data_IF_299554134122
#
_entry.id   IF_299554134122
#
_cell.length_a   1.000
_cell.length_b   1.000
_cell.length_c   1.000
_cell.angle_alpha   90.00
_cell.angle_beta   90.00
_cell.angle_gamma   90.00
#
_symmetry.space_group_name_H-M   'P 1'
#
loop_
_entity.id
_entity.type
_entity.pdbx_description
1 polymer ?
#
# COMPACT_ATOMS: atom_id res chain seq x y z
N UNK A 1 14.74 -51.65 -75.69
CA UNK A 1 15.51 -51.31 -74.40
C UNK A 1 15.52 -50.47 -73.46
N UNK A 2 15.81 -50.54 -72.30
CA UNK A 2 15.80 -49.78 -71.53
C UNK A 2 14.04 -49.41 -70.65
N UNK A 3 13.95 -49.48 -69.19
CA UNK A 3 14.76 -49.88 -68.21
C UNK A 3 13.40 -49.42 -66.86
N UNK A 4 13.30 -51.53 -66.44
CA UNK A 4 12.70 -51.12 -65.11
C UNK A 4 13.09 -50.37 -64.04
N UNK A 5 12.74 -49.39 -63.37
CA UNK A 5 13.55 -48.48 -62.09
C UNK A 5 12.16 -48.77 -61.07
N UNK A 6 12.31 -49.38 -60.25
CA UNK A 6 11.76 -49.83 -59.13
C UNK A 6 12.57 -48.87 -57.62
N UNK A 7 11.41 -47.34 -57.37
CA UNK A 7 11.82 -46.50 -56.76
C UNK A 7 12.01 -47.08 -55.21
N UNK A 8 12.40 -46.71 -54.47
CA UNK A 8 12.73 -47.60 -53.09
C UNK A 8 13.04 -46.11 -52.09
N UNK A 9 12.72 -45.61 -51.19
CA UNK A 9 12.55 -45.06 -49.77
C UNK A 9 12.84 -43.24 -49.84
N UNK A 10 13.13 -42.53 -49.08
CA UNK A 10 12.33 -43.09 -47.87
C UNK A 10 11.35 -41.92 -47.00
N UNK A 11 10.82 -42.68 -45.98
CA UNK A 11 9.97 -41.71 -44.64
C UNK A 11 10.72 -41.03 -44.08
N UNK A 12 11.64 -39.53 -44.41
CA UNK A 12 11.88 -38.62 -42.89
C UNK A 12 10.94 -38.83 -41.90
N UNK A 13 10.79 -39.59 -40.64
CA UNK A 13 10.15 -39.44 -39.20
C UNK A 13 10.77 -38.00 -39.03
N UNK A 14 10.21 -36.70 -39.28
CA UNK A 14 10.49 -35.94 -38.26
C UNK A 14 10.35 -35.99 -36.83
N UNK A 15 11.02 -36.32 -35.76
CA UNK A 15 11.09 -36.01 -34.61
C UNK A 15 11.04 -34.87 -33.77
N UNK A 16 10.00 -34.24 -34.20
CA UNK A 16 9.53 -32.65 -33.15
C UNK A 16 9.78 -32.55 -31.72
N UNK A 17 11.02 -32.01 -31.92
CA UNK A 17 11.81 -31.85 -30.15
C UNK A 17 10.38 -31.20 -29.13
N UNK A 18 9.79 -32.13 -28.60
CA UNK A 18 9.00 -31.10 -27.72
C UNK A 18 9.77 -30.60 -26.91
N UNK A 19 10.88 -29.34 -26.89
CA UNK A 19 10.91 -27.84 -26.10
C UNK A 19 9.89 -28.54 -24.91
N UNK A 20 10.07 -28.88 -23.95
CA UNK A 20 9.17 -28.61 -22.60
C UNK A 20 9.06 -27.28 -22.75
N UNK A 21 8.29 -26.25 -22.76
CA UNK A 21 8.11 -25.23 -22.97
C UNK A 21 8.08 -25.05 -20.90
N UNK A 22 9.06 -24.28 -20.93
CA UNK A 22 9.13 -23.74 -19.57
C UNK A 22 8.05 -22.93 -19.31
N UNK A 23 7.31 -23.74 -17.99
CA UNK A 23 6.73 -23.03 -17.30
C UNK A 23 7.17 -21.47 -16.89
N UNK A 24 7.63 -20.70 -17.99
CA UNK A 24 7.43 -19.29 -17.44
C UNK A 24 6.00 -19.07 -16.65
N UNK A 25 5.81 -19.52 -15.17
CA UNK A 25 5.74 -18.86 -14.56
C UNK A 25 6.29 -17.41 -14.21
N UNK A 26 4.65 -16.92 -14.57
CA UNK A 26 4.44 -15.08 -14.97
C UNK A 26 4.29 -15.35 -13.16
N UNK A 27 5.57 -14.28 -12.76
CA UNK A 27 4.95 -14.08 -11.40
C UNK A 27 3.76 -13.23 -11.13
N UNK A 28 2.36 -13.99 -10.38
CA UNK A 28 1.32 -13.49 -10.56
C UNK A 28 1.51 -11.98 -10.31
N UNK A 29 1.04 -10.69 -10.39
CA UNK A 29 1.17 -9.84 -10.55
C UNK A 29 -0.42 -9.71 -9.36
N UNK A 30 -0.37 -8.48 -8.34
CA UNK A 30 -1.32 -8.79 -6.98
C UNK A 30 -1.41 -7.32 -6.83
N UNK A 31 -2.81 -6.50 -6.83
CA UNK A 31 -2.72 -4.93 -6.53
C UNK A 31 -2.78 -4.90 -5.31
N UNK A 32 -2.30 -5.96 -4.29
CA UNK A 32 -1.61 -5.99 -2.80
C UNK A 32 -0.43 -4.83 -2.95
N UNK A 33 0.52 -4.80 -3.70
CA UNK A 33 1.91 -4.74 -4.00
C UNK A 33 1.66 -3.08 -4.16
N UNK A 34 2.04 -1.97 -3.28
CA UNK A 34 2.34 -0.92 -3.11
C UNK A 34 3.66 -0.62 -3.05
N UNK A 35 3.91 1.06 -3.00
CA UNK A 35 5.29 1.82 -2.79
C UNK A 35 5.16 2.46 -1.70
N UNK A 36 5.82 2.65 -0.23
CA UNK A 36 6.70 3.36 0.26
C UNK A 36 7.35 4.82 -0.41
N UNK A 37 7.42 5.54 -0.64
CA UNK A 37 7.86 6.85 -1.50
C UNK A 37 8.35 7.16 -0.83
N UNK A 38 9.47 7.53 -0.41
CA UNK A 38 10.66 8.59 -0.19
C UNK A 38 12.01 9.16 -1.59
N UNK A 39 11.37 10.23 -1.75
CA UNK A 39 11.78 10.79 -2.57
C UNK A 39 13.83 11.05 -2.43
N UNK A 40 14.44 10.52 -3.92
CA UNK A 40 15.75 10.48 -3.36
C UNK A 40 16.37 11.95 -4.42
N UNK A 41 17.09 13.40 -4.11
CA UNK A 41 17.31 14.16 -4.81
C UNK A 41 18.79 14.13 -5.63
N UNK A 42 19.39 13.37 -4.91
CA UNK A 42 20.83 12.56 -5.99
C UNK A 42 20.05 11.97 -6.87
N UNK A 43 19.63 11.02 -7.39
CA UNK A 43 18.63 10.02 -8.24
C UNK A 43 17.39 10.12 -8.55
N UNK A 44 16.67 11.13 -9.02
CA UNK A 44 14.99 12.01 -9.52
C UNK A 44 15.14 10.93 -10.59
N UNK A 45 15.83 10.54 -11.67
CA UNK A 45 15.15 9.61 -13.01
C UNK A 45 14.98 8.37 -12.29
N UNK A 46 15.24 7.53 -10.72
CA UNK A 46 15.28 6.20 -10.48
C UNK A 46 13.64 6.32 -10.13
N UNK A 47 13.30 7.59 -9.71
CA UNK A 47 11.84 7.60 -9.61
C UNK A 47 10.99 7.21 -10.70
N UNK A 48 11.25 6.77 -11.66
CA UNK A 48 10.80 6.24 -13.19
C UNK A 48 10.81 4.41 -12.96
N UNK A 49 11.80 4.08 -12.17
CA UNK A 49 11.44 2.18 -12.22
C UNK A 49 10.89 1.92 -11.80
N UNK A 50 10.29 2.55 -10.94
CA UNK A 50 8.58 1.89 -10.05
C UNK A 50 7.19 2.43 -10.95
N UNK A 51 7.18 3.11 -12.40
CA UNK A 51 6.40 2.58 -12.81
C UNK A 51 6.32 2.54 -14.51
N UNK A 52 7.00 1.64 -15.01
CA UNK A 52 8.10 1.77 -15.84
C UNK A 52 7.04 0.58 -16.72
N UNK A 53 6.58 0.13 -17.77
CA UNK A 53 6.17 -1.17 -18.68
C UNK A 53 6.53 -2.57 -17.61
N UNK A 54 5.72 -3.27 -17.09
CA UNK A 54 6.06 -4.55 -16.75
C UNK A 54 6.12 -4.20 -14.63
N UNK A 55 6.26 -3.01 -14.20
CA UNK A 55 5.90 -3.05 -12.87
C UNK A 55 3.71 -3.32 -12.39
N UNK A 56 4.08 -4.08 -11.39
CA UNK A 56 3.04 -4.52 -10.77
C UNK A 56 2.27 -3.87 -9.74
N UNK A 57 3.14 -2.90 -9.09
CA UNK A 57 2.78 -1.71 -8.36
C UNK A 57 1.61 -1.17 -8.51
N UNK A 58 0.41 -0.69 -7.70
CA UNK A 58 -0.46 -0.55 -8.01
C UNK A 58 -1.02 0.77 -7.08
N UNK A 59 0.02 1.02 -6.07
CA UNK A 59 -0.70 2.17 -4.83
C UNK A 59 0.89 2.79 -4.59
N UNK A 60 0.76 3.84 -3.59
CA UNK A 60 1.72 4.30 -3.22
C UNK A 60 1.75 5.32 -2.00
N UNK A 61 2.45 5.52 -1.13
CA UNK A 61 2.06 6.83 -0.33
C UNK A 61 3.24 7.00 0.21
N UNK A 62 3.71 8.51 0.76
CA UNK A 62 4.93 9.16 0.68
C UNK A 62 5.09 9.98 2.33
N UNK A 63 4.37 9.39 2.76
CA UNK A 63 3.75 10.38 4.78
C UNK A 63 3.33 11.64 4.55
N UNK A 64 2.69 12.01 3.00
CA UNK A 64 2.04 13.60 3.14
C UNK A 64 0.85 13.32 2.68
N UNK A 65 0.26 14.54 2.76
CA UNK A 65 -1.17 14.81 1.90
C UNK A 65 -1.00 15.05 0.42
N UNK A 66 -0.33 15.08 -0.23
CA UNK A 66 0.31 15.55 -1.40
C UNK A 66 0.63 14.04 -2.33
N UNK A 67 0.65 14.10 -3.70
CA UNK A 67 1.42 12.66 -4.50
C UNK A 67 2.54 13.71 -4.64
N UNK A 68 3.59 13.15 -4.93
CA UNK A 68 5.51 13.00 -5.12
C UNK A 68 5.10 13.52 -6.88
N UNK A 69 5.24 15.12 -7.04
CA UNK A 69 5.43 15.50 -8.31
C UNK A 69 6.24 14.07 -9.18
N UNK A 70 6.90 13.41 -8.74
CA UNK A 70 7.73 11.99 -9.43
C UNK A 70 6.24 10.91 -10.38
N UNK A 71 4.99 11.19 -10.01
CA UNK A 71 4.74 10.64 -10.62
C UNK A 71 2.96 11.70 -10.74
N UNK A 72 3.37 12.76 -11.04
CA UNK A 72 2.25 13.86 -11.68
C UNK A 72 1.56 13.72 -12.78
N UNK A 73 2.20 13.00 -13.92
CA UNK A 73 1.97 12.08 -15.01
C UNK A 73 1.27 10.62 -14.95
N UNK A 74 1.03 10.16 -13.65
CA UNK A 74 0.50 8.51 -13.91
C UNK A 74 -0.99 8.97 -13.02
N UNK A 75 -1.79 7.89 -13.93
CA UNK A 75 -3.15 7.99 -13.28
C UNK A 75 -3.47 8.21 -11.97
N UNK A 76 -4.63 8.09 -11.05
CA UNK A 76 -5.01 7.45 -9.94
C UNK A 76 -5.48 5.68 -10.47
N UNK A 77 -5.83 5.96 -11.42
CA UNK A 77 -6.32 4.16 -11.23
C UNK A 77 -5.35 3.37 -11.54
N UNK A 78 -3.93 3.43 -12.77
CA UNK A 78 -2.67 3.30 -12.65
C UNK A 78 -1.72 3.33 -11.50
N UNK A 79 -2.14 4.00 -10.79
CA UNK A 79 -1.00 4.26 -9.53
C UNK A 79 -1.32 5.41 -8.37
N UNK A 80 -2.72 4.70 -7.62
CA UNK A 80 -3.26 5.21 -6.18
C UNK A 80 -1.76 5.79 -5.87
N UNK A 81 -2.40 7.11 -5.24
CA UNK A 81 -1.65 7.62 -4.40
C UNK A 81 -2.68 8.12 -3.29
N UNK A 82 -2.07 6.98 -2.09
CA UNK A 82 -3.20 7.28 -0.74
C UNK A 82 -1.86 8.22 0.07
N UNK A 83 -3.24 9.60 0.73
CA UNK A 83 -2.90 10.67 1.11
C UNK A 83 -2.75 10.12 2.93
N UNK A 84 -1.54 10.38 3.28
CA UNK A 84 -1.40 10.28 4.82
C UNK A 84 -1.70 11.40 5.74
N UNK A 85 -2.38 11.30 6.68
CA UNK A 85 -2.50 12.34 8.20
C UNK A 85 -1.31 11.94 8.90
N UNK A 86 0.23 12.18 8.66
CA UNK A 86 1.01 11.72 9.35
C UNK A 86 1.28 12.18 10.73
N UNK A 87 0.48 13.29 11.58
CA UNK A 87 0.41 13.45 12.93
C UNK A 87 -0.61 14.10 13.11
N UNK A 88 -0.81 15.18 13.88
CA UNK A 88 -2.39 15.97 13.95
C UNK A 88 -2.07 16.99 13.31
N UNK A 89 -2.81 17.36 12.38
CA UNK A 89 -3.39 18.34 11.85
C UNK A 89 -4.84 18.82 12.02
N UNK A 90 -5.12 20.39 12.41
CA UNK A 90 -6.68 21.51 11.92
C UNK A 90 -6.71 21.43 10.27
N UNK A 91 -6.34 20.44 9.08
CA UNK A 91 -6.49 21.31 7.44
C UNK A 91 -6.69 20.04 6.63
N UNK A 92 -6.63 18.50 7.77
CA UNK A 92 -6.75 17.42 6.47
C UNK A 92 -7.67 17.11 6.18
N UNK A 93 -9.14 17.20 6.68
CA UNK A 93 -10.32 16.88 6.48
C UNK A 93 -10.34 18.40 4.74
N UNK A 94 -10.38 19.30 5.02
CA UNK A 94 -10.33 20.37 4.32
C UNK A 94 -9.60 20.13 2.93
N UNK A 95 -8.21 19.65 3.18
CA UNK A 95 -6.99 19.35 1.98
C UNK A 95 -7.67 17.80 1.14
N UNK A 96 -8.34 17.42 1.45
CA UNK A 96 -8.84 15.84 0.85
C UNK A 96 -10.18 16.26 0.31
N UNK A 97 -10.43 17.46 0.91
CA UNK A 97 -11.47 17.84 0.10
C UNK A 97 -11.62 18.24 -1.28
N UNK A 98 -10.41 19.21 -0.94
CA UNK A 98 -9.95 19.90 -2.13
C UNK A 98 -9.39 19.07 -3.33
N UNK A 99 -8.54 17.91 -2.76
CA UNK A 99 -7.82 16.97 -3.81
C UNK A 99 -9.21 16.22 -4.81
N UNK A 100 -10.58 15.82 -3.96
CA UNK A 100 -11.31 15.28 -4.49
C UNK A 100 -11.84 16.33 -5.57
N UNK A 101 -12.34 17.85 -5.10
CA UNK A 101 -12.51 18.82 -5.85
C UNK A 101 -12.04 19.15 -6.80
N UNK A 102 -10.78 18.87 -7.32
CA UNK A 102 -10.02 19.25 -8.11
C UNK A 102 -9.66 18.01 -9.03
N UNK A 103 -10.64 16.56 -9.03
CA UNK A 103 -10.91 15.48 -9.22
C UNK A 103 -9.89 14.48 -9.89
N UNK A 104 -9.36 14.58 -7.87
CA UNK A 104 -8.53 13.43 -7.89
C UNK A 104 -9.42 12.52 -6.92
N UNK A 105 -9.28 11.16 -7.78
CA UNK A 105 -10.18 10.02 -6.80
C UNK A 105 -9.51 10.03 -5.97
N UNK A 106 -9.67 10.54 -5.01
CA UNK A 106 -8.93 9.91 -3.11
C UNK A 106 -10.11 8.76 -2.61
N UNK A 107 -9.26 7.43 -2.73
CA UNK A 107 -10.71 5.80 -2.46
C UNK A 107 -9.82 5.50 -0.93
N UNK A 108 -8.57 5.73 -0.36
CA UNK A 108 -8.09 5.83 0.88
C UNK A 108 -7.60 6.89 1.62
N UNK A 109 -7.21 6.71 2.60
CA UNK A 109 -6.35 7.41 3.86
C UNK A 109 -5.52 6.46 4.82
N UNK A 110 -4.63 6.80 5.42
CA UNK A 110 -3.95 6.56 6.09
C UNK A 110 -4.20 7.87 7.36
N UNK A 111 -3.37 7.08 8.66
CA UNK A 111 -3.59 7.75 9.79
C UNK A 111 -2.49 7.64 10.64
N UNK A 112 -1.55 8.71 11.21
CA UNK A 112 -0.65 8.92 12.25
C UNK A 112 0.38 7.39 12.23
N UNK A 113 1.84 8.32 12.10
CA UNK A 113 2.53 7.19 11.48
C UNK A 113 3.72 7.22 12.77
N UNK A 114 3.65 5.73 13.21
CA UNK A 114 4.16 4.83 14.17
C UNK A 114 3.94 6.08 15.96
N UNK A 115 2.36 6.60 15.95
CA UNK A 115 2.07 7.28 17.17
C UNK A 115 2.58 6.86 18.25
N UNK A 116 2.86 5.80 18.62
CA UNK A 116 3.51 5.19 19.79
C UNK A 116 5.27 5.06 19.51
N UNK A 117 5.45 5.26 18.78
CA UNK A 117 7.21 5.73 18.47
C UNK A 117 7.19 7.45 18.82
N UNK A 118 8.59 7.50 18.85
CA UNK A 118 9.16 8.86 19.16
C UNK A 118 9.24 9.39 17.11
N UNK A 119 9.53 10.73 17.47
CA UNK A 119 9.70 11.62 16.46
C UNK A 119 11.73 11.66 16.14
N UNK A 120 12.09 11.24 16.67
CA UNK A 120 13.59 10.86 16.84
C UNK A 120 13.62 9.13 15.86
N UNK A 121 13.10 8.42 15.88
CA UNK A 121 12.99 7.26 15.46
C UNK A 121 12.03 7.39 13.44
N UNK A 122 11.51 8.65 13.67
CA UNK A 122 10.51 9.18 12.10
C UNK A 122 9.13 8.70 12.98
N UNK A 123 8.62 8.24 13.73
CA UNK A 123 7.27 8.29 14.43
C UNK A 123 6.99 9.72 14.96
N UNK A 124 5.14 9.57 14.85
CA UNK A 124 4.77 11.21 14.96
C UNK A 124 4.37 11.54 16.48
N UNK A 125 4.45 10.23 17.44
CA UNK A 125 4.95 10.84 18.57
C UNK A 125 3.78 11.52 19.42
N UNK A 126 2.28 10.77 19.08
CA UNK A 126 0.91 11.11 19.77
C UNK A 126 0.54 10.41 20.93
N UNK A 127 -0.13 11.00 21.73
CA UNK A 127 -0.62 10.36 22.79
C UNK A 127 -2.31 9.53 22.31
N UNK A 128 -2.77 8.44 22.65
CA UNK A 128 -3.70 7.70 22.08
C UNK A 128 -5.24 8.98 21.88
N UNK A 129 -5.16 9.53 23.28
CA UNK A 129 -6.50 10.36 23.53
C UNK A 129 -6.20 11.97 22.22
N UNK A 130 -5.24 12.56 22.19
CA UNK A 130 -5.30 13.14 21.27
C UNK A 130 -5.20 12.79 19.59
N UNK A 131 -4.69 11.38 19.72
CA UNK A 131 -5.26 11.37 18.28
C UNK A 131 -6.73 10.75 17.76
N UNK A 132 -7.54 10.29 19.16
CA UNK A 132 -8.70 9.97 18.93
C UNK A 132 -9.37 11.64 18.42
N UNK A 133 -8.97 12.39 19.55
CA UNK A 133 -9.92 13.95 19.55
C UNK A 133 -9.63 14.64 18.16
N UNK A 134 -8.57 14.19 17.40
CA UNK A 134 -8.05 15.02 16.09
C UNK A 134 -9.07 13.47 14.77
N UNK A 135 -8.99 12.68 15.23
CA UNK A 135 -9.58 11.52 14.22
C UNK A 135 -11.06 12.05 14.15
N UNK A 136 -11.81 12.24 15.19
CA UNK A 136 -13.24 13.00 14.85
C UNK A 136 -13.09 13.85 14.59
N UNK A 137 -12.68 14.80 14.26
CA UNK A 137 -12.58 15.77 13.62
C UNK A 137 -12.15 16.01 12.23
N UNK A 138 -11.36 15.21 12.19
CA UNK A 138 -10.04 15.50 10.66
C UNK A 138 -10.77 13.80 9.85
N UNK A 139 -10.83 12.78 10.21
CA UNK A 139 -10.64 11.73 9.70
C UNK A 139 -12.23 11.19 9.49
N UNK A 140 -12.87 11.04 10.71
CA UNK A 140 -14.34 10.73 10.83
C UNK A 140 -15.03 11.29 9.43
N UNK A 141 -15.40 12.70 9.37
CA UNK A 141 -16.08 13.35 8.27
C UNK A 141 -15.86 12.47 7.07
N UNK A 142 -14.23 12.13 6.70
CA UNK A 142 -13.88 11.53 5.20
C UNK A 142 -14.60 10.29 4.87
N UNK A 143 -15.34 9.51 5.84
CA UNK A 143 -16.40 8.69 5.53
C UNK A 143 -17.57 8.71 5.30
N UNK A 144 -18.08 9.89 5.14
CA UNK A 144 -19.45 10.24 4.34
C UNK A 144 -18.98 10.97 3.21
N UNK A 145 -17.88 10.50 2.60
CA UNK A 145 -17.33 11.19 1.53
C UNK A 145 -17.16 9.79 0.62
N UNK A 146 -17.53 8.81 1.32
CA UNK A 146 -17.03 7.18 0.75
C UNK A 146 -15.16 6.84 0.72
N UNK A 147 -14.64 7.74 1.56
CA UNK A 147 -13.22 7.36 1.47
C UNK A 147 -13.11 6.22 2.89
N UNK A 148 -11.99 5.31 2.68
CA UNK A 148 -11.88 4.02 3.10
C UNK A 148 -10.78 4.62 4.58
N UNK A 149 -10.44 4.31 5.70
CA UNK A 149 -9.87 5.11 6.70
C UNK A 149 -9.09 4.15 7.58
N UNK A 150 -8.10 4.28 7.07
CA UNK A 150 -7.01 3.60 7.57
C UNK A 150 -6.83 3.34 9.31
N UNK A 151 -6.40 2.45 10.07
CA UNK A 151 -5.95 2.98 11.82
C UNK A 151 -4.79 3.57 11.70
N UNK A 152 -5.14 3.76 12.90
CA UNK A 152 -3.16 4.62 13.26
C UNK A 152 -2.40 3.55 12.83
N UNK A 153 -1.28 4.17 12.19
CA UNK A 153 -0.29 2.83 12.11
C UNK A 153 0.87 2.90 12.75
N UNK A 154 0.45 2.20 13.80
CA UNK A 154 1.18 1.69 14.96
C UNK A 154 2.70 0.72 14.78
N UNK A 155 3.85 0.93 15.75
CA UNK A 155 4.81 -0.05 15.43
C UNK A 155 4.87 -1.44 15.76
N UNK A 156 5.80 -2.37 14.84
CA UNK A 156 5.47 -3.81 15.29
C UNK A 156 5.46 -4.10 16.73
N UNK A 157 5.09 -3.54 17.54
CA UNK A 157 5.36 -3.73 18.90
C UNK A 157 4.58 -4.16 20.16
N UNK A 158 4.29 -4.86 21.03
CA UNK A 158 3.64 -4.95 22.20
C UNK A 158 3.10 -3.33 22.57
N UNK A 159 4.01 -2.72 22.44
CA UNK A 159 3.41 -0.72 22.60
C UNK A 159 2.56 -0.36 21.94
N UNK A 160 2.81 -0.85 20.24
CA UNK A 160 1.62 -0.60 19.52
C UNK A 160 0.48 -0.95 19.86
N UNK A 161 0.44 -2.03 19.85
CA UNK A 161 -1.11 -3.00 20.21
C UNK A 161 -1.31 -2.35 21.29
N UNK A 162 -0.94 -2.29 22.37
CA UNK A 162 -1.37 -1.01 24.01
C UNK A 162 -1.70 0.42 23.33
N UNK A 163 -1.19 0.86 22.59
CA UNK A 163 -1.48 1.97 21.68
C UNK A 163 -3.08 2.20 21.11
N UNK A 164 -3.05 1.17 20.48
CA UNK A 164 -4.40 1.46 19.40
C UNK A 164 -5.49 0.74 20.23
N UNK A 165 -5.62 -0.55 21.23
CA UNK A 165 -6.14 -0.45 22.02
C UNK A 165 -7.03 0.54 22.78
N UNK A 166 -5.92 1.68 23.57
CA UNK A 166 -6.11 2.97 24.12
C UNK A 166 -6.56 3.92 23.02
N UNK A 167 -6.30 4.00 22.21
CA UNK A 167 -7.22 4.76 20.82
C UNK A 167 -8.20 4.44 20.49
N UNK A 168 -8.40 3.15 20.63
CA UNK A 168 -10.03 2.83 20.39
C UNK A 168 -10.75 3.00 21.95
N UNK A 169 -10.46 3.20 22.86
CA UNK A 169 -11.20 3.05 23.84
C UNK A 169 -11.26 4.67 24.20
N UNK A 170 -10.25 5.52 23.96
CA UNK A 170 -10.35 7.12 24.14
C UNK A 170 -11.57 7.14 23.41
N UNK A 171 -11.67 7.03 21.83
CA UNK A 171 -13.15 6.80 20.71
C UNK A 171 -14.06 6.46 21.58
N UNK A 172 -14.17 5.42 21.80
CA UNK A 172 -15.61 4.68 22.99
C UNK A 172 -15.67 5.44 24.03
N UNK A 173 -14.68 5.82 24.61
CA UNK A 173 -14.92 7.34 25.89
C UNK A 173 -15.67 8.89 24.98
N UNK A 174 -15.09 9.03 24.36
CA UNK A 174 -15.67 10.40 23.45
C UNK A 174 -16.86 10.28 22.92
N UNK A 175 -17.66 8.95 22.97
CA UNK A 175 -19.05 8.78 22.38
C UNK A 175 -18.95 7.96 20.66
N UNK A 176 -17.86 7.63 20.44
CA UNK A 176 -17.40 6.50 18.64
C UNK A 176 -16.60 6.56 18.68
N UNK A 177 -16.81 5.04 17.50
CA UNK A 177 -16.24 4.20 17.73
C UNK A 177 -14.85 4.40 16.46
N UNK A 178 -14.71 5.13 16.54
CA UNK A 178 -13.60 5.47 15.76
C UNK A 178 -13.59 5.00 14.25
N UNK A 179 -14.77 4.50 13.44
CA UNK A 179 -14.37 3.80 12.67
C UNK A 179 -13.18 3.47 11.28
N UNK A 180 -12.56 2.01 11.69
CA UNK A 180 -11.48 2.39 10.39
C UNK A 180 -11.87 0.92 9.46
N UNK A 181 -11.67 1.09 8.70
CA UNK A 181 -11.62 0.29 7.19
C UNK A 181 -10.79 -0.89 7.31
N UNK A 182 -9.18 -0.26 7.81
CA UNK A 182 -8.35 -1.49 7.49
C UNK A 182 -7.49 -0.76 8.79
N UNK A 183 -6.27 -1.60 8.71
CA UNK A 183 -5.26 -1.63 10.08
C UNK A 183 -3.78 -1.84 9.59
N UNK A 184 -3.84 -0.29 8.99
CA UNK A 184 -2.03 -0.33 8.85
C UNK A 184 -0.65 -1.12 9.92
N UNK A 185 0.27 -2.07 9.36
CA UNK A 185 0.79 -3.01 10.05
C UNK A 185 2.49 -2.03 9.51
N UNK A 186 3.58 -1.98 10.81
CA UNK A 186 4.87 -1.95 10.65
C UNK A 186 5.24 -2.70 10.98
N UNK A 187 6.06 -3.72 10.88
CA UNK A 187 7.05 -4.65 11.22
C UNK A 187 8.97 -4.80 10.34
N UNK A 188 9.51 -4.79 11.36
CA UNK A 188 11.18 -4.75 11.35
C UNK A 188 11.54 -5.41 12.01
N UNK A 189 11.58 -7.06 11.26
CA UNK A 189 11.85 -8.25 12.04
C UNK A 189 11.82 -9.44 11.19
N UNK A 190 11.50 -10.95 11.62
CA UNK A 190 11.62 -11.86 10.54
C UNK A 190 10.14 -12.00 10.62
N UNK A 191 10.36 -13.24 10.33
CA UNK A 191 8.90 -13.83 9.25
C UNK A 191 7.94 -14.40 10.06
N UNK A 192 8.63 -14.95 11.11
CA UNK A 192 7.66 -15.93 12.52
C UNK A 192 6.82 -14.52 13.56
N UNK A 193 7.66 -13.27 13.23
CA UNK A 193 6.93 -12.38 15.05
C UNK A 193 6.40 -11.69 13.52
N UNK A 194 6.26 -11.36 12.22
CA UNK A 194 5.20 -10.76 11.39
C UNK A 194 4.09 -11.50 11.68
N UNK A 195 3.79 -12.79 11.68
CA UNK A 195 2.93 -13.80 11.62
C UNK A 195 2.14 -13.71 13.03
N UNK A 196 2.94 -13.79 14.06
CA UNK A 196 2.59 -13.64 15.36
C UNK A 196 1.66 -11.98 15.09
N UNK A 197 2.16 -11.49 14.79
CA UNK A 197 1.77 -9.83 15.01
C UNK A 197 0.32 -9.60 14.34
N UNK A 198 0.50 -10.43 13.40
CA UNK A 198 -0.71 -10.50 12.15
C UNK A 198 -1.82 -11.42 13.56
N UNK A 199 -1.51 -12.32 13.74
CA UNK A 199 -2.05 -13.04 14.33
C UNK A 199 -2.91 -12.64 15.63
N UNK A 200 -2.28 -11.79 16.47
CA UNK A 200 -2.66 -10.79 17.30
C UNK A 200 -4.03 -9.44 17.06
N UNK A 201 -3.47 -8.94 15.98
CA UNK A 201 -4.21 -7.58 15.50
C UNK A 201 -5.44 -8.33 15.26
N UNK A 202 -5.43 -9.55 14.69
CA UNK A 202 -6.73 -10.19 13.87
C UNK A 202 -7.51 -10.62 15.00
N UNK A 203 -7.10 -11.14 16.29
CA UNK A 203 -7.68 -11.26 17.28
C UNK A 203 -8.48 -10.51 18.50
N UNK A 204 -8.26 -9.61 18.18
CA UNK A 204 -8.26 -8.31 18.98
C UNK A 204 -10.06 -7.58 18.58
#
# INVERSE_FOLDING_TARGET
>A
MHLSTTLLLAITSYITSVCAADNDETVGSSSKRGLVFVPNSKYPSDNQVWVQPGSDLSWYYNYGIAASPAYSSTTQEDFEFVPMLWGTSTTFLTDIKSLVATGRNVTHVLTYNEPDGTSSTGGSAISPSVAAANWISQVEPLRALGIKTGAPAVTGSPRGITWLSNFFSACATAGTNCTVDFIPLHWYGNFEGLASFIGEIRGT
#
